data_IF_254951372485
#
_entry.id   IF_254951372485
#
_cell.length_a   1.000
_cell.length_b   1.000
_cell.length_c   1.000
_cell.angle_alpha   90.00
_cell.angle_beta   90.00
_cell.angle_gamma   90.00
#
_symmetry.space_group_name_H-M   'P 1'
#
loop_
_entity.id
_entity.type
_entity.pdbx_description
1 polymer ?
#
# COMPACT_ATOMS: atom_id res chain seq x y z
N UNK A 1 33.69 -53.07 -49.36
CA UNK A 1 33.59 -53.23 -48.50
C UNK A 1 33.68 -51.98 -47.82
N UNK A 2 34.38 -51.20 -48.11
CA UNK A 2 34.63 -49.35 -47.77
C UNK A 2 33.42 -48.37 -47.76
N UNK A 3 32.49 -48.37 -48.28
CA UNK A 3 31.35 -48.04 -48.43
C UNK A 3 30.17 -48.16 -47.04
N UNK A 4 30.26 -49.60 -46.91
CA UNK A 4 29.24 -49.55 -45.21
C UNK A 4 30.34 -48.98 -44.33
N UNK A 5 31.40 -49.25 -44.24
CA UNK A 5 31.85 -48.20 -42.87
C UNK A 5 31.91 -47.15 -43.18
N UNK A 6 31.97 -46.47 -44.38
CA UNK A 6 31.79 -45.16 -44.58
C UNK A 6 30.03 -44.73 -43.90
N UNK A 7 28.77 -45.88 -44.10
CA UNK A 7 27.63 -45.24 -43.84
C UNK A 7 27.45 -45.36 -42.03
N UNK A 8 28.44 -46.61 -41.68
CA UNK A 8 28.51 -46.53 -40.43
C UNK A 8 29.08 -45.42 -39.65
N UNK A 9 29.84 -44.72 -39.65
CA UNK A 9 30.74 -43.76 -39.36
C UNK A 9 29.85 -42.65 -39.45
N UNK A 10 28.86 -42.46 -40.79
CA UNK A 10 27.99 -40.87 -40.68
C UNK A 10 27.11 -41.45 -40.23
N UNK A 11 26.76 -42.49 -40.05
CA UNK A 11 25.66 -42.86 -38.72
C UNK A 11 25.82 -42.58 -37.21
N UNK A 12 27.09 -43.13 -36.74
CA UNK A 12 27.61 -42.64 -35.55
C UNK A 12 27.80 -41.46 -35.39
N UNK A 13 28.26 -40.32 -36.53
CA UNK A 13 28.79 -39.02 -36.07
C UNK A 13 27.34 -38.51 -35.84
N UNK A 14 26.36 -39.09 -36.88
CA UNK A 14 24.90 -38.12 -37.37
C UNK A 14 24.10 -38.43 -35.50
N UNK A 15 24.42 -39.66 -34.71
CA UNK A 15 23.60 -39.98 -33.53
C UNK A 15 24.15 -39.08 -32.41
N UNK A 16 25.61 -39.08 -32.51
CA UNK A 16 26.76 -38.09 -31.64
C UNK A 16 25.90 -36.54 -31.61
N UNK A 17 25.86 -35.77 -33.13
CA UNK A 17 25.59 -34.51 -33.39
C UNK A 17 23.88 -34.48 -32.53
N UNK A 18 22.85 -35.67 -32.51
CA UNK A 18 21.89 -35.68 -32.24
C UNK A 18 21.31 -36.04 -30.91
N UNK A 19 22.41 -36.30 -30.34
CA UNK A 19 22.53 -36.52 -28.91
C UNK A 19 22.61 -35.23 -28.17
N UNK A 20 23.65 -34.35 -28.53
CA UNK A 20 23.91 -32.80 -28.18
C UNK A 20 22.81 -31.93 -28.63
N UNK A 21 22.39 -32.13 -29.64
CA UNK A 21 21.66 -30.80 -30.31
C UNK A 21 19.99 -31.13 -29.69
N UNK A 22 19.46 -32.27 -29.81
CA UNK A 22 18.31 -32.53 -28.83
C UNK A 22 18.08 -32.01 -27.80
N UNK A 23 19.57 -32.15 -27.04
CA UNK A 23 18.55 -31.64 -25.34
C UNK A 23 19.24 -29.83 -24.60
N UNK A 24 20.07 -29.71 -26.24
CA UNK A 24 20.04 -28.43 -26.04
C UNK A 24 18.81 -27.38 -26.97
N UNK A 25 18.02 -28.10 -27.76
CA UNK A 25 16.72 -27.94 -28.39
C UNK A 25 15.67 -27.71 -27.18
N UNK A 26 15.77 -28.77 -26.29
CA UNK A 26 14.60 -28.90 -25.21
C UNK A 26 14.98 -27.65 -24.51
N UNK A 27 16.51 -27.61 -23.60
CA UNK A 27 16.74 -26.42 -22.78
C UNK A 27 16.61 -25.12 -23.31
N UNK A 28 16.73 -24.87 -24.65
CA UNK A 28 16.57 -23.20 -25.12
C UNK A 28 15.07 -23.40 -25.44
N UNK A 29 13.84 -23.89 -25.69
CA UNK A 29 12.58 -23.88 -25.45
C UNK A 29 11.89 -23.77 -24.28
N UNK A 30 12.74 -24.95 -23.04
CA UNK A 30 11.99 -24.49 -21.84
C UNK A 30 12.47 -22.88 -21.27
N UNK A 31 13.64 -22.78 -21.41
CA UNK A 31 14.31 -21.35 -21.31
C UNK A 31 13.44 -20.40 -21.63
N UNK A 32 13.12 -20.87 -23.10
CA UNK A 32 12.11 -19.33 -23.09
C UNK A 32 10.85 -19.21 -23.04
N UNK A 33 10.19 -20.63 -22.96
CA UNK A 33 8.82 -20.87 -22.70
C UNK A 33 8.79 -19.92 -20.68
N UNK A 34 10.29 -20.41 -19.84
CA UNK A 34 9.63 -19.88 -18.57
C UNK A 34 9.95 -18.47 -18.85
N UNK A 35 11.07 -18.04 -19.56
CA UNK A 35 10.92 -16.87 -19.99
C UNK A 35 9.85 -15.68 -20.42
N UNK A 36 8.88 -16.19 -21.29
CA UNK A 36 7.59 -15.79 -21.91
C UNK A 36 6.49 -16.30 -20.50
N UNK A 37 6.63 -16.98 -19.74
CA UNK A 37 5.91 -17.32 -18.57
C UNK A 37 6.08 -16.36 -17.44
N UNK A 38 7.39 -15.92 -16.90
CA UNK A 38 8.02 -15.00 -16.06
C UNK A 38 7.22 -13.74 -16.39
N UNK A 39 7.73 -13.58 -17.56
CA UNK A 39 6.96 -12.00 -18.11
C UNK A 39 5.56 -11.86 -17.75
N UNK A 40 4.33 -13.13 -18.13
CA UNK A 40 3.35 -12.72 -18.13
C UNK A 40 2.83 -12.53 -16.60
N UNK A 41 3.66 -13.38 -15.59
CA UNK A 41 3.40 -13.81 -14.40
C UNK A 41 4.24 -12.16 -13.31
N UNK A 42 4.89 -11.34 -13.89
CA UNK A 42 5.29 -10.25 -13.53
C UNK A 42 4.29 -8.44 -13.55
N UNK A 43 3.74 -9.18 -15.01
CA UNK A 43 3.03 -7.73 -15.16
C UNK A 43 0.93 -7.89 -14.59
N UNK A 44 0.79 -9.51 -14.60
CA UNK A 44 -0.29 -9.51 -13.52
C UNK A 44 -0.29 -9.31 -12.10
N UNK A 45 1.41 -9.51 -11.53
CA UNK A 45 1.46 -9.11 -9.97
C UNK A 45 1.47 -7.69 -9.78
N UNK A 46 1.94 -6.52 -10.86
CA UNK A 46 1.90 -4.95 -10.70
C UNK A 46 0.85 -4.64 -11.27
N UNK A 47 -0.29 -4.94 -11.69
CA UNK A 47 -1.94 -5.02 -12.19
C UNK A 47 -3.01 -4.79 -10.43
N UNK A 48 -2.54 -5.87 -10.34
CA UNK A 48 -3.25 -6.45 -9.11
C UNK A 48 -2.54 -5.69 -7.54
N UNK A 49 -1.43 -5.51 -7.55
CA UNK A 49 -0.86 -4.76 -6.48
C UNK A 49 -0.95 -3.36 -6.78
N UNK A 50 -1.25 -2.62 -8.34
CA UNK A 50 -1.59 -1.52 -7.98
C UNK A 50 -3.38 -1.15 -7.58
N UNK A 51 -4.38 -2.11 -7.95
CA UNK A 51 -5.56 -1.95 -8.07
C UNK A 51 -5.51 -2.04 -6.31
N UNK A 52 -4.93 -2.97 -5.56
CA UNK A 52 -5.37 -3.28 -4.09
C UNK A 52 -4.52 -1.87 -3.77
N UNK A 53 -3.51 -1.56 -4.01
CA UNK A 53 -3.00 0.11 -3.47
C UNK A 53 -3.92 1.07 -3.49
N UNK A 54 -4.74 1.40 -4.65
CA UNK A 54 -5.89 2.19 -5.19
C UNK A 54 -6.89 1.92 -4.53
N UNK A 55 -7.18 0.72 -3.99
CA UNK A 55 -8.60 0.86 -3.75
C UNK A 55 -8.59 0.86 -1.88
N UNK A 56 -7.34 0.61 -1.34
CA UNK A 56 -7.34 1.11 0.18
C UNK A 56 -6.90 2.21 0.46
N UNK A 57 -6.27 2.61 0.10
CA UNK A 57 -5.91 3.95 0.09
C UNK A 57 -6.76 5.24 -0.09
N UNK A 58 -7.42 5.06 -0.74
CA UNK A 58 -8.58 5.72 -1.17
C UNK A 58 -9.36 5.87 -0.35
N UNK A 59 -10.46 4.61 -0.03
CA UNK A 59 -11.29 4.15 1.61
C UNK A 59 -10.45 4.90 2.62
N UNK A 60 -9.69 4.99 3.05
CA UNK A 60 -8.96 5.18 4.38
C UNK A 60 -9.00 7.17 4.18
N UNK A 61 -8.65 7.44 3.19
CA UNK A 61 -8.36 8.74 2.80
C UNK A 61 -10.15 9.58 2.98
N UNK A 62 -11.11 8.41 2.46
CA UNK A 62 -12.53 9.00 2.28
C UNK A 62 -13.07 9.03 3.65
N UNK A 63 -12.43 7.59 4.59
CA UNK A 63 -13.20 7.83 6.15
C UNK A 63 -12.30 8.91 6.86
N UNK A 64 -10.87 8.86 6.30
CA UNK A 64 -10.33 10.57 7.26
C UNK A 64 -11.52 11.63 6.94
N UNK A 65 -11.50 12.15 5.64
CA UNK A 65 -11.90 13.18 4.98
C UNK A 65 -13.66 13.31 5.99
N UNK A 66 -14.27 12.45 5.58
CA UNK A 66 -16.05 12.51 6.37
C UNK A 66 -15.57 12.50 8.12
N UNK A 67 -14.64 11.98 8.77
CA UNK A 67 -14.28 12.18 10.20
C UNK A 67 -13.78 13.68 10.26
N UNK A 68 -13.46 14.72 9.49
CA UNK A 68 -13.26 15.74 10.07
C UNK A 68 -14.43 16.21 9.44
N UNK A 69 -15.08 16.17 8.28
CA UNK A 69 -16.34 17.22 8.61
C UNK A 69 -17.19 16.80 9.16
N UNK A 70 -17.45 15.61 10.17
CA UNK A 70 -18.02 15.46 11.01
C UNK A 70 -17.61 16.31 12.53
N UNK A 71 -16.62 16.01 13.09
CA UNK A 71 -15.69 17.19 13.76
C UNK A 71 -16.16 18.50 13.56
N UNK A 72 -16.43 18.91 12.62
CA UNK A 72 -16.52 20.40 11.74
C UNK A 72 -17.80 20.71 12.10
N UNK A 73 -18.58 19.49 11.77
CA UNK A 73 -20.00 20.25 12.34
C UNK A 73 -20.41 20.29 13.57
N UNK A 74 -19.73 19.21 14.68
CA UNK A 74 -20.14 19.21 15.96
C UNK A 74 -19.65 20.54 16.86
N UNK A 75 -18.87 21.09 16.09
CA UNK A 75 -18.30 22.66 16.28
C UNK A 75 -18.46 23.54 15.84
N UNK A 76 -19.39 23.40 14.45
CA UNK A 76 -19.63 24.44 13.60
C UNK A 76 -20.88 25.78 14.68
N UNK A 77 -20.09 26.76 14.30
CA UNK A 77 -20.92 28.17 15.42
C UNK A 77 -20.63 28.16 16.44
N UNK A 78 -19.78 27.08 17.22
CA UNK A 78 -19.32 27.62 18.45
C UNK A 78 -17.98 28.19 18.65
N UNK A 79 -17.68 29.69 19.57
CA UNK A 79 -17.03 30.25 19.67
C UNK A 79 -15.67 29.32 19.96
N UNK A 80 -14.30 29.78 20.28
CA UNK A 80 -13.32 29.25 21.16
C UNK A 80 -13.50 29.01 22.27
N UNK A 81 -14.16 29.97 23.28
CA UNK A 81 -14.55 30.22 24.76
C UNK A 81 -15.41 29.22 25.13
N UNK A 82 -16.44 28.69 24.19
CA UNK A 82 -17.11 27.64 24.18
C UNK A 82 -17.23 26.63 24.29
N UNK A 83 -16.39 26.18 22.91
CA UNK A 83 -15.61 24.87 22.80
C UNK A 83 -14.60 24.58 24.05
N UNK A 84 -13.85 25.43 24.40
CA UNK A 84 -13.19 25.80 26.09
C UNK A 84 -14.26 25.00 27.41
N UNK A 85 -15.34 25.62 27.11
CA UNK A 85 -16.05 25.20 28.44
C UNK A 85 -16.44 23.78 28.56
N UNK A 86 -17.41 23.40 26.80
CA UNK A 86 -17.83 22.20 26.47
C UNK A 86 -16.16 21.55 26.00
N UNK A 87 -15.45 21.38 26.69
CA UNK A 87 -13.69 20.75 26.39
C UNK A 87 -14.60 19.05 27.06
N UNK A 88 -14.44 19.04 28.37
CA UNK A 88 -14.75 17.61 28.46
C UNK A 88 -16.48 16.56 28.19
N UNK A 89 -17.11 17.32 27.37
CA UNK A 89 -18.15 16.93 27.12
C UNK A 89 -17.87 16.38 25.10
N UNK A 90 -17.20 17.21 24.84
CA UNK A 90 -16.52 17.39 23.29
C UNK A 90 -15.52 16.10 23.20
N UNK A 91 -14.68 16.12 24.00
CA UNK A 91 -13.63 15.12 24.12
C UNK A 91 -14.00 13.76 24.02
N UNK A 92 -14.93 13.71 25.09
CA UNK A 92 -15.81 11.95 24.96
C UNK A 92 -16.67 11.72 23.71
N UNK A 93 -17.22 12.95 23.13
CA UNK A 93 -17.70 12.83 21.98
C UNK A 93 -16.59 12.59 20.68
N UNK A 94 -15.54 13.46 20.88
CA UNK A 94 -14.35 13.55 19.41
C UNK A 94 -13.65 12.11 19.87
N UNK A 95 -13.54 11.91 21.04
CA UNK A 95 -12.89 9.86 21.62
C UNK A 95 -13.33 9.00 21.36
N UNK A 96 -14.49 9.13 21.09
CA UNK A 96 -15.26 8.13 20.70
C UNK A 96 -15.89 7.66 18.99
N UNK A 97 -14.86 9.40 17.76
CA UNK A 97 -15.04 8.66 16.94
C UNK A 97 -13.59 8.62 16.88
N UNK A 98 -12.89 8.97 17.41
CA UNK A 98 -11.22 8.26 17.07
C UNK A 98 -11.53 6.78 17.47
N UNK A 99 -11.43 6.37 18.66
CA UNK A 99 -11.57 4.99 18.93
C UNK A 99 -12.67 3.88 18.10
N UNK A 100 -13.22 4.13 17.12
CA UNK A 100 -14.22 3.48 16.30
C UNK A 100 -13.30 3.49 15.03
N UNK A 101 -12.56 4.23 14.83
CA UNK A 101 -11.70 4.17 13.92
C UNK A 101 -10.13 4.13 13.56
N UNK A 102 -9.54 3.16 13.61
CA UNK A 102 -8.85 2.60 13.70
C UNK A 102 -7.09 3.26 12.92
N UNK A 103 -7.59 3.65 11.88
CA UNK A 103 -6.68 4.96 10.93
C UNK A 103 -6.15 5.79 11.64
N UNK A 104 -7.08 6.43 12.58
CA UNK A 104 -7.32 8.15 12.97
C UNK A 104 -6.38 7.79 14.45
N UNK A 105 -5.17 8.16 14.36
CA UNK A 105 -4.70 8.41 16.38
C UNK A 105 -5.10 9.31 16.86
N UNK A 106 -5.52 10.48 16.55
CA UNK A 106 -5.88 11.90 17.58
C UNK A 106 -6.84 13.02 16.25
N UNK A 107 -7.20 13.60 17.05
CA UNK A 107 -7.69 14.67 16.53
C UNK A 107 -7.56 15.35 17.82
N UNK A 108 -7.27 17.15 17.35
CA UNK A 108 -6.99 17.78 17.40
C UNK A 108 -7.73 19.27 16.71
N UNK A 109 -8.68 20.11 18.06
CA UNK A 109 -9.04 21.33 17.57
C UNK A 109 -8.16 22.20 18.08
N UNK A 110 -7.72 23.70 17.21
CA UNK A 110 -6.63 24.24 16.92
C UNK A 110 -7.44 25.66 17.00
N UNK A 111 -7.10 26.89 17.94
CA UNK A 111 -7.62 28.13 17.21
C UNK A 111 -6.81 29.13 16.42
N UNK A 112 -7.01 30.09 16.28
CA UNK A 112 -6.51 30.66 14.90
C UNK A 112 -5.30 31.32 15.09
N UNK A 113 -4.99 31.48 16.38
CA UNK A 113 -3.54 31.49 16.83
C UNK A 113 -2.74 30.44 17.22
N UNK A 114 -3.17 29.21 16.73
CA UNK A 114 -2.35 28.08 16.31
C UNK A 114 -2.25 26.93 17.74
N UNK A 115 -2.91 27.43 18.87
CA UNK A 115 -3.10 27.09 20.16
C UNK A 115 -3.84 25.73 20.11
N UNK A 116 -4.14 24.59 20.43
CA UNK A 116 -4.91 23.58 20.44
C UNK A 116 -5.71 24.26 21.66
N UNK A 117 -6.96 23.69 21.18
CA UNK A 117 -8.20 23.85 22.34
C UNK A 117 -9.01 22.49 23.16
N UNK A 118 -8.71 21.31 21.91
CA UNK A 118 -9.26 20.28 22.75
C UNK A 118 -8.54 19.22 21.62
N UNK A 119 -7.98 18.14 22.83
CA UNK A 119 -7.94 17.08 22.06
C UNK A 119 -8.31 15.74 22.29
N UNK A 120 -8.37 14.74 21.35
CA UNK A 120 -8.76 13.30 21.57
C UNK A 120 -8.03 12.31 22.51
N UNK A 121 -6.87 12.65 22.33
CA UNK A 121 -6.22 12.07 23.10
C UNK A 121 -5.73 12.28 25.07
N UNK A 122 -5.49 14.00 24.77
CA UNK A 122 -5.70 14.47 26.37
C UNK A 122 -7.09 15.36 27.18
N UNK A 123 -7.31 15.06 27.98
CA UNK A 123 -8.62 15.59 28.64
C UNK A 123 -8.53 17.24 28.95
N UNK A 124 -7.52 17.15 29.35
CA UNK A 124 -6.90 19.11 29.14
C UNK A 124 -5.61 19.16 28.04
N UNK A 125 -5.78 20.04 27.29
CA UNK A 125 -4.93 20.71 26.74
C UNK A 125 -3.78 21.92 27.28
N UNK A 126 -2.73 21.44 27.77
CA UNK A 126 -1.84 22.89 27.92
C UNK A 126 -2.01 23.58 27.16
N UNK A 127 -2.03 24.80 27.49
CA UNK A 127 -2.29 26.06 27.06
C UNK A 127 -0.85 26.67 26.37
N UNK A 128 0.28 26.28 26.63
CA UNK A 128 1.74 26.41 26.05
C UNK A 128 1.99 24.89 25.43
N UNK A 129 1.35 24.26 25.10
CA UNK A 129 1.80 23.53 23.13
C UNK A 129 1.11 24.20 22.07
N UNK A 130 2.30 24.91 22.29
CA UNK A 130 2.48 25.38 20.27
C UNK A 130 2.69 24.12 19.80
N UNK A 131 1.49 24.15 18.88
CA UNK A 131 1.97 22.85 17.64
C UNK A 131 3.36 23.11 17.20
N UNK A 132 4.20 22.90 17.54
CA UNK A 132 5.80 22.34 16.96
C UNK A 132 5.40 21.18 15.38
N UNK A 133 5.40 22.13 14.41
CA UNK A 133 6.25 21.17 13.72
C UNK A 133 7.32 20.78 12.97
N UNK A 134 7.10 19.21 13.63
CA UNK A 134 8.98 18.39 14.21
C UNK A 134 8.24 17.68 12.21
N UNK A 135 9.56 18.65 11.75
CA UNK A 135 10.41 18.22 10.53
C UNK A 135 10.44 17.02 10.82
#
# INVERSE_FOLDING_TARGET
MRSARQSAVRLLQLMLVASIVLPLMLFSFAGWQNYRHEQAVADDRIERSLDILHEHTLKVFQTVERSIAEVNEIVRGMPDEEIREEQPRLHERIKRIVDALPQLRAIFLIDREGRPLLSSQFVQVPSDLRSRERT
#
